data_IF_012232942734
#
_entry.id   IF_012232942734
#
_cell.length_a   1.000
_cell.length_b   1.000
_cell.length_c   1.000
_cell.angle_alpha   90.00
_cell.angle_beta   90.00
_cell.angle_gamma   90.00
#
_symmetry.space_group_name_H-M   'P 1'
#
loop_
_entity.id
_entity.type
_entity.pdbx_description
1 polymer ?
#
# COMPACT_ATOMS: atom_id res chain seq x y z
N UNK A 1 -6.27 2.01 -1.89
CA UNK A 1 -5.18 1.35 -1.27
C UNK A 1 -5.40 -0.22 -0.11
N UNK A 2 -5.09 -1.26 -0.09
CA UNK A 2 -5.25 -2.04 0.16
C UNK A 2 -3.48 -2.61 0.82
N UNK A 3 -3.50 -2.48 1.89
CA UNK A 3 -2.48 -3.26 3.08
C UNK A 3 -2.32 -4.40 3.78
N UNK A 4 -1.68 -5.05 4.07
CA UNK A 4 -1.06 -5.42 4.83
C UNK A 4 0.31 -5.40 5.53
N UNK A 5 0.37 -5.59 6.87
CA UNK A 5 1.22 -5.25 7.35
C UNK A 5 1.48 -6.14 8.82
N UNK A 6 2.79 -6.86 8.73
CA UNK A 6 2.74 -8.50 9.88
C UNK A 6 4.42 -8.48 9.69
N UNK A 7 4.56 -9.48 10.98
CA UNK A 7 5.74 -10.07 10.56
C UNK A 7 6.27 -11.07 9.23
N UNK A 8 7.67 -10.69 8.76
CA UNK A 8 8.13 -11.51 8.05
C UNK A 8 8.32 -13.14 8.03
N UNK A 9 8.44 -13.63 9.00
CA UNK A 9 8.09 -15.09 10.06
C UNK A 9 6.50 -15.63 10.03
N UNK A 10 5.60 -14.65 9.48
CA UNK A 10 4.08 -14.94 9.53
C UNK A 10 3.42 -14.83 8.06
N UNK A 11 2.06 -14.72 8.06
CA UNK A 11 0.90 -15.01 6.88
C UNK A 11 1.58 -13.83 5.90
N UNK A 12 1.47 -12.74 6.56
CA UNK A 12 1.51 -11.53 5.86
C UNK A 12 3.40 -11.83 4.85
N UNK A 13 4.74 -12.65 5.73
CA UNK A 13 5.81 -12.82 5.12
C UNK A 13 5.63 -13.78 4.11
N UNK A 14 4.80 -14.98 4.13
CA UNK A 14 4.45 -15.69 2.89
C UNK A 14 3.26 -14.92 2.16
N UNK A 15 2.75 -13.98 1.90
CA UNK A 15 1.75 -13.20 1.08
C UNK A 15 3.15 -12.64 0.35
N UNK A 16 3.72 -11.74 1.17
CA UNK A 16 5.01 -10.79 0.94
C UNK A 16 5.65 -11.56 -0.28
N UNK A 17 6.27 -12.39 -0.01
CA UNK A 17 7.09 -13.80 -0.64
C UNK A 17 6.53 -13.78 -1.56
N UNK A 18 5.33 -14.50 -1.94
CA UNK A 18 4.20 -14.75 -2.85
C UNK A 18 4.09 -13.51 -3.99
N UNK A 19 3.68 -12.42 -3.77
CA UNK A 19 3.96 -11.27 -4.24
C UNK A 19 5.01 -10.85 -5.11
N UNK A 20 6.37 -10.80 -4.07
CA UNK A 20 7.78 -10.33 -4.83
C UNK A 20 8.08 -11.14 -6.20
N UNK A 21 7.71 -12.98 -5.89
CA UNK A 21 8.15 -14.00 -6.71
C UNK A 21 7.16 -14.03 -7.61
N UNK A 22 6.12 -13.19 -7.86
CA UNK A 22 4.93 -13.74 -8.81
C UNK A 22 5.04 -12.35 -9.62
N UNK A 23 4.98 -13.44 -11.14
CA UNK A 23 5.08 -12.53 -12.18
C UNK A 23 3.95 -12.66 -12.84
N UNK A 24 3.61 -10.98 -13.22
CA UNK A 24 2.20 -10.93 -14.05
C UNK A 24 2.39 -10.81 -15.47
N UNK A 25 1.32 -10.48 -16.34
CA UNK A 25 1.49 -10.35 -17.58
C UNK A 25 2.48 -9.02 -17.94
N UNK A 26 3.68 -9.10 -18.25
CA UNK A 26 4.06 -8.40 -18.98
C UNK A 26 5.37 -7.49 -17.85
N UNK A 27 4.91 -7.45 -16.63
CA UNK A 27 5.42 -6.59 -15.65
C UNK A 27 5.48 -7.73 -14.19
N UNK A 28 6.71 -7.30 -13.56
CA UNK A 28 6.92 -7.75 -11.86
C UNK A 28 6.20 -7.28 -10.71
N UNK A 29 5.59 -7.38 -10.07
CA UNK A 29 5.75 -6.69 -8.62
C UNK A 29 7.29 -6.11 -8.03
N UNK A 30 7.30 -4.64 -7.52
CA UNK A 30 8.53 -4.39 -7.34
C UNK A 30 8.34 -3.91 -5.61
N UNK A 31 9.87 -4.26 -5.50
CA UNK A 31 10.14 -3.22 -3.89
C UNK A 31 9.98 -2.15 -3.87
N UNK A 32 8.98 -1.12 -2.64
CA UNK A 32 9.23 0.60 -2.41
C UNK A 32 10.42 1.00 -2.49
N UNK A 33 11.31 1.55 -2.79
CA UNK A 33 12.29 1.99 -2.88
C UNK A 33 12.00 3.97 -2.46
N UNK A 34 13.01 4.48 -1.65
CA UNK A 34 12.65 5.98 -1.79
C UNK A 34 13.78 6.73 -2.81
N UNK A 35 15.22 6.18 -3.38
CA UNK A 35 15.71 6.19 -4.37
C UNK A 35 16.27 4.92 -4.76
N UNK A 36 17.35 4.90 -5.87
CA UNK A 36 18.21 3.33 -6.24
C UNK A 36 18.77 3.29 -5.28
N UNK A 37 18.75 1.51 -4.89
CA UNK A 37 18.93 0.97 -3.60
C UNK A 37 18.69 1.47 -1.95
N UNK A 38 18.23 2.73 -1.87
CA UNK A 38 17.49 2.97 -1.04
C UNK A 38 15.98 2.17 -0.70
N UNK A 39 16.04 0.48 -0.39
CA UNK A 39 14.70 -0.09 -0.09
C UNK A 39 14.26 0.83 1.65
N UNK A 40 12.67 1.07 1.51
CA UNK A 40 12.28 1.41 2.57
C UNK A 40 12.25 0.00 4.18
N UNK A 41 12.40 0.38 4.70
CA UNK A 41 11.65 -0.19 5.83
C UNK A 41 10.57 -0.01 6.71
N UNK A 42 10.08 -1.03 7.11
CA UNK A 42 9.53 -2.07 6.56
C UNK A 42 9.82 -2.82 5.21
N UNK A 43 10.50 -3.98 4.66
CA UNK A 43 10.50 -4.16 3.10
C UNK A 43 9.00 -4.17 2.67
N UNK A 44 8.27 -3.26 1.81
CA UNK A 44 7.65 -3.27 1.12
C UNK A 44 7.45 -3.52 -0.27
N UNK A 45 6.35 -4.48 -0.87
CA UNK A 45 6.28 -4.69 -2.23
C UNK A 45 4.77 -4.26 -2.29
N UNK A 46 4.90 -3.22 -3.77
CA UNK A 46 3.70 -2.88 -4.07
C UNK A 46 2.95 -3.67 -5.52
N UNK A 47 1.92 -3.84 -5.04
CA UNK A 47 1.21 -5.15 -6.38
C UNK A 47 0.21 -4.06 -6.93
N UNK A 48 -0.31 -3.87 -8.16
CA UNK A 48 -1.30 -3.35 -9.11
C UNK A 48 -2.58 -4.27 -8.64
N UNK A 49 -3.52 -2.99 -8.64
CA UNK A 49 -4.88 -4.19 -8.38
C UNK A 49 -5.58 -3.28 -9.61
N UNK A 50 -5.32 -2.86 -10.92
CA UNK A 50 -5.96 -2.87 -12.05
C UNK A 50 -4.94 -3.72 -13.02
N UNK A 51 -5.09 -3.54 -14.06
CA UNK A 51 -4.22 -4.62 -15.72
C UNK A 51 -3.52 -3.33 -15.92
N UNK A 52 -2.48 -3.63 -16.13
CA UNK A 52 -1.74 -2.08 -16.84
C UNK A 52 -2.01 -2.46 -18.24
N UNK A 53 -2.27 -1.43 -19.13
CA UNK A 53 -2.78 -1.75 -20.35
C UNK A 53 -2.01 -0.60 -21.30
N UNK A 54 -0.89 -0.19 -20.90
CA UNK A 54 0.09 0.98 -21.20
C UNK A 54 0.87 1.17 -20.95
N UNK A 55 2.07 1.99 -21.61
CA UNK A 55 3.37 2.57 -21.00
C UNK A 55 2.84 3.45 -19.69
N UNK A 56 1.75 4.70 -20.11
CA UNK A 56 1.42 5.96 -19.28
C UNK A 56 1.00 5.32 -18.24
N UNK A 57 0.49 3.88 -17.78
CA UNK A 57 -0.22 3.41 -16.56
C UNK A 57 0.78 2.92 -16.00
N UNK A 58 1.84 1.78 -16.77
CA UNK A 58 3.38 1.25 -15.97
C UNK A 58 3.70 2.57 -15.52
N UNK A 59 3.86 3.67 -16.03
CA UNK A 59 5.06 4.85 -15.21
C UNK A 59 3.99 5.80 -14.12
N UNK A 60 2.84 5.21 -13.87
CA UNK A 60 2.26 6.19 -13.34
C UNK A 60 2.23 4.99 -11.99
N UNK A 61 2.22 3.91 -12.21
CA UNK A 61 2.00 2.70 -10.88
C UNK A 61 3.67 2.62 -10.46
N UNK A 62 4.89 2.71 -11.70
CA UNK A 62 5.86 2.39 -11.10
C UNK A 62 6.90 3.51 -10.52
N UNK A 63 6.35 4.51 -10.95
CA UNK A 63 6.83 6.30 -10.43
C UNK A 63 6.12 6.64 -9.42
N UNK A 64 4.89 7.60 -9.73
CA UNK A 64 4.41 8.44 -8.59
C UNK A 64 3.59 7.42 -7.40
N UNK A 65 3.27 6.48 -7.99
CA UNK A 65 2.60 5.56 -6.72
C UNK A 65 3.46 4.89 -6.14
N UNK A 66 4.28 3.97 -6.47
CA UNK A 66 5.02 3.56 -5.96
C UNK A 66 6.14 4.21 -5.10
N UNK A 67 6.78 5.46 -5.04
CA UNK A 67 7.02 6.45 -4.38
C UNK A 67 6.25 7.05 -3.28
N UNK A 68 5.03 7.14 -3.67
CA UNK A 68 4.51 7.56 -2.47
C UNK A 68 3.83 6.35 -1.69
N UNK A 69 3.74 5.34 -1.74
CA UNK A 69 3.92 4.23 -0.87
C UNK A 69 5.24 4.06 -0.13
N UNK A 70 6.50 4.24 -1.16
CA UNK A 70 7.53 4.14 -0.08
C UNK A 70 7.72 5.42 0.90
N UNK A 71 7.50 6.66 0.75
CA UNK A 71 7.25 7.58 1.55
C UNK A 71 6.96 7.80 2.65
N UNK A 72 5.49 7.40 2.36
CA UNK A 72 4.18 7.16 3.30
C UNK A 72 4.74 5.98 4.50
N UNK A 73 5.50 5.02 3.94
CA UNK A 73 5.59 3.81 4.93
C UNK A 73 7.26 4.57 5.64
N UNK A 74 8.11 5.40 4.98
CA UNK A 74 9.51 5.58 6.05
C UNK A 74 8.64 6.99 6.99
N UNK A 75 7.67 7.44 6.41
CA UNK A 75 7.11 8.64 7.40
C UNK A 75 6.54 7.77 8.68
N UNK A 76 5.47 6.95 9.01
CA UNK A 76 5.63 5.96 9.23
C UNK A 76 6.17 5.52 10.67
N UNK A 77 7.57 5.15 10.20
CA UNK A 77 8.49 4.54 10.95
C UNK A 77 9.22 5.97 11.50
N UNK A 78 9.23 6.84 10.38
CA UNK A 78 10.08 8.55 11.20
C UNK A 78 9.21 9.10 12.48
N UNK A 79 8.14 8.83 12.36
CA UNK A 79 6.97 9.50 13.32
C UNK A 79 6.67 8.10 14.77
N UNK A 80 6.98 7.39 14.81
CA UNK A 80 6.87 6.19 15.61
C UNK A 80 5.61 5.43 15.49
N UNK A 81 4.57 5.70 14.33
CA UNK A 81 3.53 4.89 14.05
C UNK A 81 4.13 2.93 13.51
N UNK A 82 5.44 3.25 13.26
CA UNK A 82 5.77 2.01 12.73
C UNK A 82 7.50 2.00 13.72
N UNK A 83 7.07 1.12 15.04
CA UNK A 83 8.34 1.51 15.75
C UNK A 83 9.21 0.58 15.05
N UNK A 84 10.71 1.70 15.35
CA UNK A 84 11.58 1.89 14.58
C UNK A 84 12.86 0.37 14.38
N UNK A 85 12.62 -0.40 15.86
CA UNK A 85 13.51 -1.32 16.38
C UNK A 85 12.31 -2.51 15.61
N UNK A 86 11.30 -2.60 15.25
CA UNK A 86 10.58 -3.73 14.68
C UNK A 86 10.73 -3.42 12.86
N UNK A 87 10.95 -2.76 12.07
CA UNK A 87 10.80 -2.47 11.23
C UNK A 87 11.84 -3.00 10.03
N UNK A 88 12.55 -4.03 10.87
CA UNK A 88 12.90 -5.09 10.05
C UNK A 88 13.01 -6.83 10.10
N UNK A 89 11.44 -6.69 10.99
CA UNK A 89 10.79 -8.07 10.99
C UNK A 89 9.70 -7.84 10.57
N UNK A 90 9.00 -7.01 10.22
CA UNK A 90 8.28 -6.78 9.70
C UNK A 90 8.21 -6.22 8.16
N UNK A 91 7.48 -6.87 7.54
CA UNK A 91 6.89 -6.57 6.13
C UNK A 91 5.72 -6.11 5.77
N UNK A 92 5.41 -5.65 4.54
CA UNK A 92 4.13 -4.70 3.90
C UNK A 92 3.93 -5.59 2.36
N UNK A 93 2.89 -5.07 2.56
CA UNK A 93 2.20 -5.93 0.96
C UNK A 93 1.23 -4.89 0.80
N UNK A 94 1.63 -3.81 -0.41
CA UNK A 94 0.37 -2.90 -0.56
C UNK A 94 -0.10 -2.54 -2.08
N UNK A 95 -1.68 -3.45 -2.05
CA UNK A 95 -2.05 -2.72 -3.31
C UNK A 95 -2.49 -1.98 -3.86
N UNK A 96 -2.20 -1.00 -4.82
CA UNK A 96 -2.35 0.01 -5.43
C UNK A 96 -3.35 -0.18 -6.50
N UNK A 97 -4.33 0.62 -6.56
CA UNK A 97 -5.37 1.27 -7.40
C UNK A 97 -5.00 1.98 -8.16
N UNK A 98 -4.86 2.73 -9.55
CA UNK A 98 -4.99 3.85 -10.29
C UNK A 98 -5.94 3.74 -11.35
N UNK A 99 -6.67 4.99 -11.36
CA UNK A 99 -7.94 4.60 -12.31
C UNK A 99 -7.25 4.75 -13.48
N UNK A 100 -7.51 4.08 -15.05
CA UNK A 100 -7.17 3.94 -16.41
C UNK A 100 -7.00 5.50 -16.57
N UNK A 101 -7.85 6.27 -16.76
CA UNK A 101 -8.25 7.75 -17.15
C UNK A 101 -7.66 8.39 -16.69
N UNK A 102 -6.32 8.30 -15.15
CA UNK A 102 -5.89 9.12 -14.41
C UNK A 102 -4.66 9.90 -14.73
N UNK A 103 -4.52 11.28 -14.96
CA UNK A 103 -3.82 11.57 -15.87
C UNK A 103 -2.44 12.52 -14.83
N UNK A 104 -2.84 13.23 -13.92
CA UNK A 104 -2.40 14.37 -13.33
C UNK A 104 -1.35 12.97 -11.90
N UNK A 105 -0.33 12.72 -12.39
CA UNK A 105 0.67 12.50 -11.45
C UNK A 105 0.76 12.99 -10.29
N UNK A 106 0.74 13.97 -9.79
CA UNK A 106 0.92 14.60 -8.41
C UNK A 106 0.01 14.36 -7.27
N UNK A 107 -1.59 14.11 -8.22
CA UNK A 107 -2.49 13.56 -8.17
C UNK A 107 -2.17 12.15 -7.44
N UNK A 108 -2.04 11.58 -8.22
CA UNK A 108 -1.75 9.94 -8.17
C UNK A 108 -0.89 9.72 -6.55
N UNK A 109 0.32 10.65 -6.95
CA UNK A 109 1.28 10.49 -5.30
C UNK A 109 0.60 10.93 -4.28
N UNK A 110 -0.33 11.90 -4.07
CA UNK A 110 -0.35 13.11 -2.96
C UNK A 110 -1.67 11.69 -2.67
N UNK A 111 -2.70 10.90 -2.99
CA UNK A 111 -3.69 10.21 -2.53
C UNK A 111 -2.72 8.74 -2.64
N UNK A 112 -1.93 7.93 -3.12
CA UNK A 112 -1.45 7.55 -2.96
C UNK A 112 -1.01 7.34 -1.66
N UNK A 113 -0.62 8.89 -1.54
CA UNK A 113 0.34 8.74 0.04
C UNK A 113 -0.50 8.38 1.29
N UNK A 114 -1.61 9.65 0.68
CA UNK A 114 -2.13 9.82 2.13
C UNK A 114 -3.20 8.60 2.51
N UNK A 115 -3.26 7.59 0.89
CA UNK A 115 -4.21 6.79 1.64
C UNK A 115 -3.39 5.11 2.49
N UNK A 116 -2.25 5.18 1.88
CA UNK A 116 -1.05 4.70 2.57
C UNK A 116 -0.92 4.67 3.54
N UNK A 117 -0.28 5.98 4.30
CA UNK A 117 -0.28 6.56 5.79
C UNK A 117 -1.42 6.52 6.59
N UNK A 118 -2.62 6.68 6.08
CA UNK A 118 -3.65 6.10 6.71
C UNK A 118 -4.30 4.85 6.73
N UNK A 119 -3.78 4.34 5.34
CA UNK A 119 -4.02 2.44 6.26
C UNK A 119 -2.76 1.98 7.03
N UNK A 120 -1.84 2.48 7.14
CA UNK A 120 -0.78 2.01 8.41
C UNK A 120 -1.12 2.49 9.61
N UNK A 121 -2.08 3.51 9.84
CA UNK A 121 -2.16 3.92 11.19
C UNK A 121 -3.33 3.51 11.34
N UNK A 122 -4.11 2.69 10.69
CA UNK A 122 -5.30 2.18 11.09
C UNK A 122 -5.07 0.79 11.43
N UNK A 123 -3.64 -0.13 10.86
CA UNK A 123 -3.12 -1.13 11.03
C UNK A 123 -3.04 -0.96 12.03
N UNK A 124 -1.70 -0.33 12.83
CA UNK A 124 -0.87 -0.49 13.91
C UNK A 124 -1.72 -0.10 14.69
N UNK A 125 -3.12 0.63 14.81
CA UNK A 125 -3.88 1.01 15.37
C UNK A 125 -5.05 -0.33 15.82
N UNK A 126 -5.06 -1.08 15.22
CA UNK A 126 -6.30 -2.07 14.62
C UNK A 126 -7.20 -1.49 14.95
N UNK A 127 -7.66 -0.83 13.70
CA UNK A 127 -8.53 -0.13 13.41
C UNK A 127 -9.41 -0.46 12.18
N UNK A 128 -10.30 -0.36 12.03
CA UNK A 128 -11.64 0.09 13.03
C UNK A 128 -11.60 -1.13 13.84
N UNK A 129 -12.05 -1.27 15.07
CA UNK A 129 -12.76 -2.43 15.81
C UNK A 129 -13.80 -3.00 15.49
N UNK A 130 -13.83 -4.25 15.38
CA UNK A 130 -14.90 -5.04 15.67
C UNK A 130 -16.22 -4.29 16.08
N UNK A 131 -16.27 -3.85 17.34
CA UNK A 131 -17.62 -2.83 18.02
C UNK A 131 -18.07 -1.93 17.25
N UNK A 132 -16.66 -1.18 16.11
CA UNK A 132 -16.93 0.08 15.55
C UNK A 132 -17.75 -0.18 14.57
N UNK A 133 -17.53 -1.51 13.53
CA UNK A 133 -17.78 -1.75 12.81
C UNK A 133 -19.80 -2.24 12.61
N UNK A 134 -19.39 -3.20 13.64
CA UNK A 134 -21.23 -3.51 13.94
C UNK A 134 -21.80 -2.54 15.05
N UNK A 135 -21.59 -1.08 15.43
CA UNK A 135 -22.21 -0.35 15.87
C UNK A 135 -22.63 0.75 14.69
N UNK A 136 -21.96 0.52 13.26
CA UNK A 136 -21.99 1.44 12.19
C UNK A 136 -22.86 0.54 10.62
N UNK A 137 -23.07 -0.61 11.14
CA UNK A 137 -23.96 -1.32 10.09
C UNK A 137 -25.05 -1.10 9.88
N UNK A 138 -26.30 -0.33 10.05
CA UNK A 138 -27.33 0.02 10.04
C UNK A 138 -27.67 1.51 9.40
N UNK A 139 -26.37 2.19 9.64
CA UNK A 139 -26.02 4.16 9.85
C UNK A 139 -24.86 4.39 8.61
N UNK A 140 -24.29 3.53 8.34
CA UNK A 140 -23.07 3.45 7.40
C UNK A 140 -23.72 3.78 6.20
N UNK A 141 -22.96 5.00 5.18
CA UNK A 141 -23.22 5.14 3.94
C UNK A 141 -22.08 4.98 2.94
N UNK A 142 -22.51 4.27 2.29
CA UNK A 142 -21.31 3.88 1.15
C UNK A 142 -21.50 5.11 -0.33
N UNK A 143 -19.97 4.78 -0.70
CA UNK A 143 -19.91 6.00 -1.53
C UNK A 143 -20.94 5.69 -3.05
N UNK A 144 -21.03 4.44 -3.20
CA UNK A 144 -22.00 3.98 -4.49
C UNK A 144 -23.19 3.72 -3.76
N UNK A 145 -23.94 4.73 -4.24
CA UNK A 145 -25.85 4.74 -4.29
C UNK A 145 -26.11 4.57 -5.36
N UNK A 146 -27.56 3.57 -5.05
CA UNK A 146 -27.98 3.46 -6.16
C UNK A 146 -28.77 1.44 -6.48
N UNK A 147 -27.98 0.88 -5.24
CA UNK A 147 -28.33 -0.66 -5.33
C UNK A 147 -29.40 -0.84 -4.26
#
# INVERSE_FOLDING_TARGET
VDLMIGSKDGPVGSAFANALSRQSEGHTNLLAVLEPNVLVKPATVTITKVTIKGMKQAVQMFGPAQFAVAKAVTDCVAAGIIPQDQAEDLVIVCGVFIHPAAEDNKKIFDYNYEATKQSIINAMGKKPSVAEVVAKKDTASHPFKGF
#
